data_IF_638107778220
#
_entry.id   IF_638107778220
#
_cell.length_a   1.000
_cell.length_b   1.000
_cell.length_c   1.000
_cell.angle_alpha   90.00
_cell.angle_beta   90.00
_cell.angle_gamma   90.00
#
_symmetry.space_group_name_H-M   'P 1'
#
loop_
_entity.id
_entity.type
_entity.pdbx_description
1 polymer ?
#
# COMPACT_ATOMS: atom_id res chain seq x y z
N UNK A 1 -23.95 19.71 -13.65
CA UNK A 1 -24.37 18.62 -12.44
C UNK A 1 -24.85 18.82 -11.08
N UNK A 2 -25.99 18.67 -10.84
CA UNK A 2 -26.92 18.94 -10.11
C UNK A 2 -25.94 18.20 -8.37
N UNK A 3 -25.14 19.16 -7.67
CA UNK A 3 -24.51 18.63 -6.36
C UNK A 3 -25.60 17.82 -5.37
N UNK A 4 -25.44 16.66 -5.29
CA UNK A 4 -26.75 16.22 -3.86
C UNK A 4 -26.21 16.63 -2.43
N UNK A 5 -26.53 17.14 -1.71
CA UNK A 5 -26.72 17.63 -0.06
C UNK A 5 -25.19 17.26 0.39
N UNK A 6 -24.62 15.72 0.26
CA UNK A 6 -24.15 15.05 0.57
C UNK A 6 -22.63 15.96 -0.22
N UNK A 7 -21.96 16.07 -1.35
CA UNK A 7 -21.20 16.67 -1.92
C UNK A 7 -20.86 18.07 -1.67
N UNK A 8 -22.21 18.46 -1.48
CA UNK A 8 -22.08 20.37 -0.49
C UNK A 8 -21.74 20.13 0.96
N UNK A 9 -21.67 19.06 1.96
CA UNK A 9 -21.15 18.43 2.86
C UNK A 9 -19.67 18.52 2.79
N UNK A 10 -19.26 17.39 1.90
CA UNK A 10 -17.91 17.79 1.81
C UNK A 10 -17.52 18.66 0.93
N UNK A 11 -17.35 19.23 0.26
CA UNK A 11 -16.80 20.51 -0.40
C UNK A 11 -16.67 21.92 0.81
N UNK A 12 -17.36 21.63 1.54
CA UNK A 12 -17.90 22.60 3.23
C UNK A 12 -16.54 21.94 4.02
N UNK A 13 -16.67 20.84 4.01
CA UNK A 13 -15.46 20.08 5.23
C UNK A 13 -14.23 20.04 4.17
N UNK A 14 -13.87 20.59 3.61
CA UNK A 14 -12.85 20.50 2.45
C UNK A 14 -12.20 22.11 2.10
N UNK A 15 -13.04 23.03 2.72
CA UNK A 15 -13.29 24.30 2.37
C UNK A 15 -12.57 25.08 3.62
N UNK A 16 -13.36 24.58 4.77
CA UNK A 16 -12.89 24.33 6.35
C UNK A 16 -11.68 24.22 6.67
N UNK A 17 -10.62 23.18 5.88
CA UNK A 17 -9.45 22.60 6.15
C UNK A 17 -8.60 23.37 5.15
N UNK A 18 -9.04 24.07 4.18
CA UNK A 18 -8.41 25.13 3.39
C UNK A 18 -7.77 24.09 2.36
N UNK A 19 -8.49 23.01 2.28
CA UNK A 19 -8.18 21.93 1.08
C UNK A 19 -8.39 21.91 -0.45
N UNK A 20 -7.72 21.82 -1.38
CA UNK A 20 -8.33 22.33 -2.88
C UNK A 20 -9.12 21.08 -3.09
N UNK A 21 -10.21 20.62 -3.01
CA UNK A 21 -10.93 19.66 -3.31
C UNK A 21 -10.40 18.96 -4.45
N UNK A 22 -10.05 19.81 -5.84
CA UNK A 22 -9.81 18.98 -7.04
C UNK A 22 -8.53 18.51 -7.12
N UNK A 23 -7.32 19.15 -6.22
CA UNK A 23 -6.17 18.28 -6.07
C UNK A 23 -6.01 17.34 -5.30
N UNK A 24 -6.82 17.50 -3.96
CA UNK A 24 -6.88 16.09 -3.18
C UNK A 24 -7.51 15.35 -3.75
N UNK A 25 -8.71 15.27 -4.70
CA UNK A 25 -9.45 13.82 -5.24
C UNK A 25 -8.41 13.66 -6.47
N UNK A 26 -7.56 14.16 -7.61
CA UNK A 26 -6.64 14.17 -8.50
C UNK A 26 -5.74 13.28 -7.61
N UNK A 27 -4.66 13.53 -6.87
CA UNK A 27 -3.61 12.88 -5.71
C UNK A 27 -4.13 11.77 -5.04
N UNK A 28 -5.72 12.06 -4.52
CA UNK A 28 -5.95 10.49 -3.77
C UNK A 28 -6.24 9.30 -4.98
N UNK A 29 -6.74 9.86 -6.06
CA UNK A 29 -7.20 8.60 -7.12
C UNK A 29 -5.61 8.57 -7.91
N UNK A 30 -4.41 8.74 -7.91
CA UNK A 30 -3.08 8.40 -8.43
C UNK A 30 -2.79 7.67 -7.53
N UNK A 31 -2.82 8.06 -6.19
CA UNK A 31 -2.11 6.94 -5.03
C UNK A 31 -2.94 5.59 -4.83
N UNK A 32 -4.26 5.67 -5.56
CA UNK A 32 -4.81 4.15 -5.57
C UNK A 32 -4.51 3.29 -6.85
N UNK A 33 -4.41 4.10 -7.89
CA UNK A 33 -3.60 3.38 -8.76
C UNK A 33 -2.70 2.95 -8.81
N UNK A 34 -1.63 3.90 -8.36
CA UNK A 34 0.32 3.22 -7.62
C UNK A 34 -0.18 2.23 -6.88
N UNK A 35 -0.96 2.24 -6.34
CA UNK A 35 -1.23 1.18 -5.04
C UNK A 35 -1.58 -0.20 -5.81
N UNK A 36 -2.65 -0.53 -6.79
CA UNK A 36 -2.96 -1.55 -7.20
C UNK A 36 -1.48 -2.01 -7.76
N UNK A 37 -0.53 -1.52 -9.00
CA UNK A 37 0.67 -1.64 -9.47
C UNK A 37 1.68 -2.20 -8.54
N UNK A 38 1.71 -1.08 -7.75
CA UNK A 38 2.70 -1.74 -6.20
C UNK A 38 2.10 -2.79 -6.15
N UNK A 39 0.77 -3.34 -5.30
CA UNK A 39 0.26 -4.62 -4.47
C UNK A 39 1.08 -5.95 -5.80
N UNK A 40 0.55 -5.57 -6.95
CA UNK A 40 0.53 -6.57 -8.51
C UNK A 40 2.28 -6.87 -8.32
N UNK A 41 3.10 -5.71 -7.94
CA UNK A 41 4.75 -5.87 -8.35
C UNK A 41 5.34 -6.36 -6.78
N UNK A 42 5.11 -6.23 -5.57
CA UNK A 42 4.73 -6.97 -4.43
C UNK A 42 4.88 -8.35 -4.56
N UNK A 43 3.70 -8.97 -4.95
CA UNK A 43 3.46 -10.11 -5.13
C UNK A 43 4.10 -11.08 -5.59
N UNK A 44 5.14 -10.56 -6.91
CA UNK A 44 6.10 -11.35 -7.83
C UNK A 44 7.41 -11.28 -6.99
N UNK A 45 7.67 -9.67 -6.51
CA UNK A 45 9.16 -10.23 -5.28
C UNK A 45 8.85 -10.95 -4.42
N UNK A 46 7.97 -10.60 -3.70
CA UNK A 46 7.78 -11.57 -2.51
C UNK A 46 7.77 -13.13 -3.10
N UNK A 47 7.05 -13.59 -3.98
CA UNK A 47 7.29 -14.82 -4.21
C UNK A 47 8.81 -15.12 -4.53
N UNK A 48 9.27 -14.48 -5.45
CA UNK A 48 10.79 -14.37 -6.23
C UNK A 48 11.80 -14.66 -4.71
N UNK A 49 11.53 -13.66 -3.76
CA UNK A 49 12.30 -14.41 -2.56
C UNK A 49 11.91 -15.64 -1.98
N UNK A 50 10.92 -15.91 -1.83
CA UNK A 50 10.24 -16.80 -1.11
C UNK A 50 10.68 -17.88 -1.78
N UNK A 51 10.56 -18.19 -3.26
CA UNK A 51 11.04 -19.12 -3.60
C UNK A 51 13.03 -19.37 -3.70
N UNK A 52 13.54 -17.95 -4.02
CA UNK A 52 15.28 -18.05 -3.73
C UNK A 52 15.35 -18.73 -2.28
N UNK A 53 14.37 -18.48 -1.46
CA UNK A 53 14.71 -18.74 0.29
C UNK A 53 14.53 -20.38 0.17
N UNK A 54 13.46 -20.76 0.00
CA UNK A 54 13.06 -22.09 -0.47
C UNK A 54 14.22 -22.86 -1.07
N UNK A 55 14.42 -22.45 -2.38
CA UNK A 55 15.43 -23.10 -2.98
C UNK A 55 17.33 -23.90 -2.64
N UNK A 56 17.28 -22.88 -1.68
CA UNK A 56 18.44 -22.47 -1.22
C UNK A 56 19.17 -22.55 0.21
N UNK A 57 17.86 -22.28 0.92
CA UNK A 57 17.79 -22.90 2.51
C UNK A 57 16.53 -23.67 3.23
N UNK A 58 17.13 -24.68 4.07
CA UNK A 58 16.00 -25.67 4.78
C UNK A 58 15.61 -24.51 5.75
N UNK A 59 14.38 -24.04 5.43
CA UNK A 59 13.37 -23.75 6.48
C UNK A 59 13.57 -22.52 7.18
N UNK A 60 14.83 -21.83 7.34
CA UNK A 60 14.67 -20.72 7.98
C UNK A 60 15.31 -19.08 7.83
N UNK A 61 14.17 -18.16 7.44
CA UNK A 61 14.53 -17.40 6.55
C UNK A 61 15.11 -15.66 7.71
N UNK A 62 15.08 -16.50 8.78
CA UNK A 62 15.74 -15.67 9.90
C UNK A 62 17.37 -16.24 10.50
N UNK A 63 17.47 -17.33 9.96
CA UNK A 63 18.73 -17.84 9.47
C UNK A 63 19.69 -17.43 8.24
N UNK A 64 18.97 -17.26 7.15
CA UNK A 64 19.42 -16.80 5.97
C UNK A 64 19.70 -15.11 6.46
N UNK A 65 19.09 -14.84 6.85
CA UNK A 65 19.36 -13.04 7.51
C UNK A 65 20.31 -12.82 8.32
N UNK A 66 20.26 -13.63 9.25
CA UNK A 66 21.34 -13.48 10.46
C UNK A 66 22.43 -14.10 9.72
N UNK A 67 22.34 -15.23 8.36
CA UNK A 67 23.73 -15.03 7.97
C UNK A 67 24.66 -14.12 7.08
N UNK A 68 23.62 -13.64 6.47
CA UNK A 68 23.79 -12.31 5.66
C UNK A 68 24.01 -11.13 6.00
N UNK A 69 23.52 -10.51 7.64
CA UNK A 69 24.33 -10.00 8.38
C UNK A 69 25.70 -9.63 8.92
N UNK A 70 25.90 -11.09 8.85
CA UNK A 70 27.17 -11.56 10.01
C UNK A 70 28.05 -11.84 9.23
N UNK A 71 28.16 -12.66 8.28
CA UNK A 71 29.34 -12.95 7.43
C UNK A 71 29.05 -12.45 5.75
N UNK A 72 28.37 -11.36 5.14
CA UNK A 72 28.28 -11.45 4.21
C UNK A 72 29.50 -9.98 3.61
N UNK A 73 30.60 -9.98 2.68
CA UNK A 73 31.20 -8.19 2.73
C UNK A 73 29.74 -7.55 2.39
N UNK A 74 30.54 -6.22 2.42
CA UNK A 74 30.14 -4.94 2.99
C UNK A 74 29.17 -4.40 1.88
N UNK A 75 29.79 -4.50 1.00
CA UNK A 75 28.82 -4.01 -0.92
C UNK A 75 27.51 -5.58 -0.58
N UNK A 76 27.95 -6.11 -0.69
CA UNK A 76 26.67 -7.53 -1.04
C UNK A 76 25.55 -6.77 -0.05
N UNK A 77 25.99 -6.67 1.35
CA UNK A 77 24.49 -6.30 2.57
C UNK A 77 24.23 -5.00 2.37
N UNK A 78 25.06 -3.97 1.54
CA UNK A 78 23.88 -2.64 1.44
C UNK A 78 23.32 -2.61 0.35
N UNK A 79 23.34 -3.78 -0.82
CA UNK A 79 22.78 -4.38 -2.08
C UNK A 79 21.58 -4.73 -1.26
N UNK A 80 21.81 -5.84 -0.36
CA UNK A 80 20.50 -6.36 0.25
C UNK A 80 19.97 -4.99 1.43
N UNK A 81 20.38 -4.99 1.82
CA UNK A 81 19.63 -4.14 3.27
C UNK A 81 18.96 -3.01 2.36
N UNK A 82 19.13 -2.37 1.45
CA UNK A 82 18.44 -1.53 0.05
C UNK A 82 17.20 -2.32 -0.31
N UNK A 83 17.55 -3.54 -0.83
CA UNK A 83 15.91 -4.39 -1.25
C UNK A 83 15.00 -4.89 -0.58
N UNK A 84 15.32 -4.88 0.94
CA UNK A 84 14.82 -5.37 2.42
C UNK A 84 14.07 -4.19 2.33
N UNK A 85 14.82 -2.97 2.55
CA UNK A 85 13.90 -1.60 2.98
C UNK A 85 13.43 -1.35 1.61
N UNK A 86 13.23 -1.04 0.75
CA UNK A 86 12.12 -1.39 -0.56
C UNK A 86 11.05 -2.29 -0.55
N UNK A 87 11.40 -3.20 -0.05
CA UNK A 87 10.11 -4.47 0.19
C UNK A 87 9.09 -4.06 1.97
N UNK A 88 9.75 -3.48 2.88
CA UNK A 88 9.57 -2.95 3.78
C UNK A 88 8.25 -1.94 3.99
N UNK A 89 8.62 -0.74 2.90
CA UNK A 89 8.09 0.59 2.31
C UNK A 89 7.16 0.19 1.76
N UNK A 90 7.38 -0.83 0.81
CA UNK A 90 5.99 -1.24 -0.25
C UNK A 90 5.38 -2.12 0.85
N UNK A 91 5.46 -2.93 1.46
CA UNK A 91 4.34 -3.44 2.02
C UNK A 91 3.81 -2.08 3.53
N UNK A 92 4.63 -1.42 3.86
CA UNK A 92 4.05 -0.39 4.66
C UNK A 92 3.21 0.58 3.97
N UNK A 93 3.11 1.01 2.96
CA UNK A 93 2.11 1.70 1.96
C UNK A 93 0.89 0.54 1.89
N UNK A 94 0.91 -0.55 1.50
CA UNK A 94 -0.32 -1.66 1.46
C UNK A 94 -0.91 -1.49 2.80
N UNK A 95 -0.21 -1.82 4.22
CA UNK A 95 -0.91 -1.91 5.02
C UNK A 95 -1.73 -0.38 5.78
N UNK A 96 -1.30 0.74 5.13
CA UNK A 96 -1.28 1.97 5.59
C UNK A 96 -2.88 1.98 4.49
N UNK A 97 -2.85 1.49 3.43
CA UNK A 97 -4.63 1.54 2.62
C UNK A 97 -5.23 0.70 2.99
N UNK A 98 -5.02 -0.65 3.59
CA UNK A 98 -5.79 -1.51 4.19
C UNK A 98 -6.37 -0.72 5.37
N UNK A 99 -5.58 0.02 6.20
CA UNK A 99 -6.14 0.44 7.50
C UNK A 99 -7.28 1.78 6.84
N UNK A 100 -6.62 2.02 6.05
CA UNK A 100 -7.98 3.33 5.44
C UNK A 100 -9.36 2.85 4.72
N UNK A 101 -9.12 1.49 4.26
CA UNK A 101 -10.26 0.83 4.18
C UNK A 101 -11.21 0.10 5.19
N UNK A 102 -10.68 -0.32 6.06
CA UNK A 102 -11.17 -0.70 7.10
C UNK A 102 -12.03 0.48 7.69
N UNK A 103 -11.36 1.88 7.81
CA UNK A 103 -11.99 2.94 8.55
C UNK A 103 -13.08 3.53 7.62
N UNK A 104 -13.03 3.10 6.69
CA UNK A 104 -14.02 3.90 5.28
C UNK A 104 -15.48 2.62 5.37
N UNK A 105 -14.89 1.55 5.25
CA UNK A 105 -15.91 0.91 5.86
C UNK A 105 -16.82 1.31 6.73
N UNK A 106 -15.69 1.25 8.11
CA UNK A 106 -16.75 1.97 9.55
C UNK A 106 -17.29 2.81 9.44
N UNK A 107 -17.57 3.90 8.14
CA UNK A 107 -17.85 5.19 8.37
C UNK A 107 -19.22 5.17 8.62
N UNK A 108 -20.05 6.25 9.32
CA UNK A 108 -21.26 5.63 9.47
C UNK A 108 -22.03 6.02 8.37
N UNK A 109 -21.78 6.93 6.99
CA UNK A 109 -22.84 7.37 6.20
C UNK A 109 -22.13 6.66 4.88
N UNK A 110 -22.45 5.90 4.36
CA UNK A 110 -22.37 4.94 3.05
C UNK A 110 -21.19 4.26 3.61
N UNK A 111 -20.08 3.80 4.37
CA UNK A 111 -18.96 3.69 4.29
C UNK A 111 -19.13 2.38 3.96
N UNK A 112 -19.86 1.30 3.96
CA UNK A 112 -20.03 0.51 2.63
C UNK A 112 -19.82 0.37 1.95
N UNK A 113 -20.36 1.05 1.11
CA UNK A 113 -20.80 1.46 -0.35
C UNK A 113 -19.79 2.11 -0.77
N UNK A 114 -19.13 2.63 -0.23
CA UNK A 114 -17.73 3.62 -0.22
C UNK A 114 -16.30 2.60 -0.38
N UNK A 115 -16.46 2.27 0.65
CA UNK A 115 -15.38 0.81 0.70
C UNK A 115 -15.74 -0.80 -0.76
N UNK A 116 -16.98 -0.26 -1.24
CA UNK A 116 -17.55 -1.10 -2.28
C UNK A 116 -16.99 -0.98 -3.63
N UNK A 117 -17.00 0.50 -3.69
CA UNK A 117 -16.62 1.48 -5.17
C UNK A 117 -15.09 1.18 -5.18
N UNK A 118 -14.66 1.29 -3.79
CA UNK A 118 -13.17 0.95 -3.75
C UNK A 118 -12.65 -0.01 -3.97
N UNK A 119 -12.68 -0.64 -3.11
CA UNK A 119 -12.17 -2.08 -3.57
C UNK A 119 -12.26 -2.28 -5.02
N UNK A 120 -14.00 -2.54 -5.57
CA UNK A 120 -14.03 -2.93 -7.35
C UNK A 120 -13.33 -2.22 -8.05
N UNK A 121 -12.79 -0.78 -8.28
CA UNK A 121 -11.92 0.16 -9.18
C UNK A 121 -10.86 -0.11 -8.78
N UNK A 122 -9.97 -0.68 -7.68
CA UNK A 122 -8.70 -0.24 -7.27
C UNK A 122 -8.27 -1.10 -7.02
N UNK A 123 -8.33 -1.94 -5.43
CA UNK A 123 -8.50 -3.13 -4.94
C UNK A 123 -8.45 -4.10 -5.70
N UNK A 124 -9.35 -4.80 -5.71
CA UNK A 124 -9.55 -6.11 -6.77
C UNK A 124 -9.37 -6.38 -7.90
N UNK A 125 -8.18 -6.84 -8.01
CA UNK A 125 -7.50 -7.25 -9.62
C UNK A 125 -8.35 -8.38 -10.28
#
# INVERSE_FOLDING_TARGET
>A
MRKTKMMKSISRMYEGMQLDEEQVFRKAKLLLVIYRDVVWTSIKEVNYVKEVCTAYYSNDLSLALTYLNDFAPTERKEDFMEKVSGIFETKWMIDLIDTAMIKIYDYHHNGKLYHEILSKCYITA
#
